data_IF_252136855488
#
_entry.id   IF_252136855488
#
_cell.length_a   1.000
_cell.length_b   1.000
_cell.length_c   1.000
_cell.angle_alpha   90.00
_cell.angle_beta   90.00
_cell.angle_gamma   90.00
#
_symmetry.space_group_name_H-M   'P 1'
#
loop_
_entity.id
_entity.type
_entity.pdbx_description
1 polymer ?
#
# COMPACT_ATOMS: atom_id res chain seq x y z
N UNK A 1 -24.94 6.16 2.93
CA UNK A 1 -24.71 6.39 4.42
C UNK A 1 -22.82 7.07 3.99
N UNK A 2 -21.83 6.78 4.44
CA UNK A 2 -20.83 7.66 4.49
C UNK A 2 -20.41 7.95 3.00
N UNK A 3 -20.32 9.03 2.59
CA UNK A 3 -19.80 9.24 1.03
C UNK A 3 -17.94 9.05 1.31
N UNK A 4 -17.30 8.62 0.27
CA UNK A 4 -15.83 8.79 0.33
C UNK A 4 -15.23 9.96 -0.26
N UNK A 5 -14.12 10.58 0.14
CA UNK A 5 -13.18 11.56 -0.80
C UNK A 5 -12.39 10.73 -1.59
N UNK A 6 -12.32 10.82 -2.65
CA UNK A 6 -11.16 10.48 -3.46
C UNK A 6 -10.46 11.13 -4.79
N UNK A 7 -8.58 10.62 -4.32
CA UNK A 7 -7.70 11.59 -4.72
C UNK A 7 -7.01 10.67 -5.66
N UNK A 8 -6.75 10.87 -6.87
CA UNK A 8 -5.55 10.05 -7.61
C UNK A 8 -4.44 10.48 -7.02
N UNK A 9 -3.34 9.86 -6.88
CA UNK A 9 -1.99 10.50 -6.10
C UNK A 9 -1.08 10.43 -7.40
N UNK A 10 -0.36 11.48 -7.41
CA UNK A 10 1.10 11.37 -7.83
C UNK A 10 1.12 11.47 -9.50
N UNK A 11 -0.17 11.84 -9.97
CA UNK A 11 -0.02 12.07 -11.31
C UNK A 11 0.02 10.15 -11.75
N UNK A 12 -0.21 9.61 -11.11
CA UNK A 12 -0.19 7.67 -11.39
C UNK A 12 -2.01 7.60 -11.53
N UNK A 13 -1.87 7.56 -12.69
CA UNK A 13 -3.16 6.67 -13.01
C UNK A 13 -3.38 5.86 -12.50
N UNK A 14 -4.79 5.55 -11.42
CA UNK A 14 -5.79 4.76 -11.04
C UNK A 14 -5.21 4.38 -9.81
N UNK A 15 -4.02 4.70 -9.23
CA UNK A 15 -3.63 5.01 -7.39
C UNK A 15 -4.56 6.14 -7.19
N UNK A 16 -4.79 5.78 -5.67
CA UNK A 16 -5.45 6.26 -5.35
C UNK A 16 -5.01 6.68 -3.49
N UNK A 17 -5.46 7.48 -2.78
CA UNK A 17 -6.08 7.66 -1.87
C UNK A 17 -7.72 8.03 -1.42
N UNK A 18 -8.39 7.38 -0.59
CA UNK A 18 -9.05 7.39 -0.32
C UNK A 18 -9.64 7.59 2.01
N UNK A 19 -10.53 8.29 1.61
CA UNK A 19 -10.81 9.08 3.03
C UNK A 19 -12.18 9.21 3.76
N UNK A 20 -12.39 8.23 4.24
CA UNK A 20 -13.60 7.91 4.82
C UNK A 20 -14.57 8.97 5.66
N UNK A 21 -15.78 9.04 5.22
CA UNK A 21 -16.58 9.86 6.44
C UNK A 21 -16.51 9.47 7.73
N UNK A 22 -16.05 10.21 8.66
CA UNK A 22 -16.21 9.82 9.93
C UNK A 22 -17.04 10.61 11.02
N UNK A 23 -17.61 9.75 11.37
CA UNK A 23 -19.05 10.41 12.09
C UNK A 23 -18.85 10.05 13.91
N UNK A 24 -18.56 11.40 14.51
CA UNK A 24 -17.87 11.34 15.84
C UNK A 24 -18.45 12.08 16.69
N UNK A 25 -18.87 11.48 18.20
CA UNK A 25 -19.83 11.87 19.18
C UNK A 25 -19.00 11.58 20.54
N UNK A 26 -19.87 11.73 21.60
CA UNK A 26 -19.13 11.10 23.09
C UNK A 26 -18.85 10.15 23.31
N UNK A 27 -19.06 9.38 22.56
CA UNK A 27 -19.08 7.92 22.84
C UNK A 27 -18.06 6.88 22.17
N UNK A 28 -17.22 8.04 20.78
CA UNK A 28 -15.99 7.95 20.34
C UNK A 28 -16.55 7.57 18.48
N UNK A 29 -16.06 7.26 17.49
CA UNK A 29 -16.74 7.20 16.31
C UNK A 29 -16.81 6.54 15.64
N UNK A 30 -17.72 6.28 14.10
CA UNK A 30 -18.32 5.31 13.69
C UNK A 30 -17.98 6.13 11.69
N UNK A 31 -17.40 4.96 11.35
CA UNK A 31 -17.40 5.23 10.21
C UNK A 31 -17.80 3.86 9.05
N UNK A 32 -17.93 4.01 7.28
CA UNK A 32 -17.86 2.68 7.20
C UNK A 32 -16.38 2.93 5.96
N UNK A 33 -15.25 1.72 6.18
CA UNK A 33 -14.39 1.41 6.20
C UNK A 33 -14.71 0.79 4.53
N UNK A 34 -15.63 0.72 4.01
CA UNK A 34 -15.68 -0.18 2.44
C UNK A 34 -17.27 -0.26 2.29
N UNK A 35 -17.72 0.56 1.13
CA UNK A 35 -18.90 0.18 0.17
C UNK A 35 -18.63 0.04 -0.66
N UNK A 36 -19.22 -1.09 -1.52
CA UNK A 36 -18.79 -1.95 -3.22
C UNK A 36 -19.19 -0.99 -3.91
N UNK A 37 -20.82 0.26 -3.81
CA UNK A 37 -21.17 1.01 -4.32
C UNK A 37 -20.39 2.20 -4.30
N UNK A 38 -20.35 2.71 -3.21
CA UNK A 38 -19.44 4.08 -3.36
C UNK A 38 -18.02 4.07 -3.88
N UNK A 39 -17.67 3.07 -3.46
CA UNK A 39 -16.03 2.46 -4.39
C UNK A 39 -16.29 2.63 -5.87
N UNK A 40 -17.11 2.05 -6.19
CA UNK A 40 -17.20 1.58 -7.65
C UNK A 40 -17.28 3.22 -8.71
N UNK A 41 -18.83 3.90 -7.78
CA UNK A 41 -19.01 4.63 -7.78
C UNK A 41 -17.35 6.19 -8.23
N UNK A 42 -16.85 6.17 -7.39
CA UNK A 42 -15.61 6.94 -7.18
C UNK A 42 -14.20 6.10 -8.51
N UNK A 43 -15.20 5.13 -9.27
CA UNK A 43 -13.64 4.77 -10.23
C UNK A 43 -12.59 3.51 -9.77
N UNK A 44 -13.56 2.43 -8.48
CA UNK A 44 -12.80 1.67 -7.88
C UNK A 44 -13.60 0.54 -7.82
N UNK A 45 -14.27 -0.25 -9.09
CA UNK A 45 -14.83 -1.23 -9.21
C UNK A 45 -14.15 -2.27 -9.46
N UNK A 46 -13.73 -2.92 -8.07
CA UNK A 46 -13.13 -3.92 -8.12
C UNK A 46 -13.91 -4.66 -6.58
N UNK A 47 -13.82 -5.87 -6.54
CA UNK A 47 -14.29 -7.52 -5.93
C UNK A 47 -13.08 -7.71 -5.01
N UNK A 48 -13.00 -7.65 -4.03
CA UNK A 48 -12.11 -8.43 -2.85
C UNK A 48 -12.81 -9.42 -2.48
N UNK A 49 -11.81 -10.08 -2.57
CA UNK A 49 -11.96 -11.69 -2.24
C UNK A 49 -11.62 -11.86 -0.97
N UNK A 50 -10.33 -11.64 -0.70
CA UNK A 50 -9.51 -11.69 0.91
C UNK A 50 -8.99 -10.25 1.69
N UNK A 51 -9.31 -10.36 2.83
CA UNK A 51 -8.37 -9.54 3.83
C UNK A 51 -7.28 -10.07 4.81
N UNK A 52 -6.72 -9.38 5.19
CA UNK A 52 -5.26 -9.93 5.68
C UNK A 52 -4.63 -8.78 6.58
N UNK A 53 -4.45 -9.26 7.90
CA UNK A 53 -4.00 -8.28 8.97
C UNK A 53 -1.98 -8.63 9.49
N UNK A 54 -1.51 -7.63 9.32
CA UNK A 54 -0.39 -7.60 10.29
C UNK A 54 -0.18 -7.07 11.40
N UNK A 55 0.70 -7.28 12.16
CA UNK A 55 1.19 -6.34 13.44
C UNK A 55 3.02 -6.30 13.16
N UNK A 56 3.63 -5.11 13.22
CA UNK A 56 4.85 -4.54 13.40
C UNK A 56 5.42 -3.62 14.14
N UNK A 57 6.87 -3.89 14.52
CA UNK A 57 7.26 -2.50 15.63
C UNK A 57 7.92 -1.62 14.59
N UNK A 58 8.48 -0.78 15.15
CA UNK A 58 8.86 0.61 14.47
C UNK A 58 10.29 0.09 13.55
N UNK A 59 10.37 0.56 12.39
CA UNK A 59 11.68 0.36 11.45
C UNK A 59 11.06 -0.61 10.88
N UNK A 60 10.19 -1.65 11.03
CA UNK A 60 10.02 -2.82 10.38
C UNK A 60 9.55 -2.40 8.73
N UNK A 61 10.59 -2.73 7.38
CA UNK A 61 9.98 -2.69 6.60
C UNK A 61 9.80 -4.12 6.33
N UNK A 62 8.59 -3.47 4.85
CA UNK A 62 8.24 -4.77 4.09
C UNK A 62 7.99 -4.17 2.87
N UNK A 63 8.31 -5.03 1.88
CA UNK A 63 8.10 -5.14 0.13
C UNK A 63 9.60 -4.61 -0.54
N UNK A 64 9.71 -4.33 -1.49
CA UNK A 64 8.47 -3.99 -2.26
C UNK A 64 8.01 -5.00 -3.23
N UNK A 65 6.63 -5.95 -2.52
CA UNK A 65 6.10 -6.65 -2.93
C UNK A 65 5.39 -6.65 -4.29
N UNK A 66 5.02 -7.52 -5.38
CA UNK A 66 3.66 -7.97 -6.10
C UNK A 66 3.22 -9.58 -6.46
N UNK A 67 2.47 -9.82 -7.11
CA UNK A 67 2.37 -10.93 -7.74
C UNK A 67 2.73 -11.17 -9.65
N UNK A 68 3.28 -12.49 -10.10
CA UNK A 68 3.75 -12.11 -10.98
C UNK A 68 2.03 -12.32 -11.96
N UNK A 69 1.80 -13.56 -11.86
CA UNK A 69 0.73 -14.27 -12.53
C UNK A 69 -0.76 -14.06 -11.99
N UNK A 70 -0.47 -13.79 -10.92
CA UNK A 70 -2.20 -13.67 -10.33
C UNK A 70 -2.07 -12.20 -9.54
N UNK A 71 -1.88 -11.04 -10.58
CA UNK A 71 -1.71 -9.79 -9.38
C UNK A 71 -3.07 -9.22 -9.04
N UNK A 72 -2.79 -8.44 -8.10
CA UNK A 72 -3.89 -8.43 -6.67
C UNK A 72 -3.99 -6.45 -6.67
N UNK A 73 -5.07 -5.96 -7.21
CA UNK A 73 -5.76 -4.54 -6.60
C UNK A 73 -5.52 -4.70 -4.65
N UNK A 74 -5.07 -3.82 -4.71
CA UNK A 74 -5.00 -3.82 -3.11
C UNK A 74 -5.95 -2.58 -2.28
N UNK A 75 -6.47 -2.67 -1.37
CA UNK A 75 -7.21 -1.83 -0.25
C UNK A 75 -6.85 -1.64 1.15
N UNK A 76 -5.63 -0.79 1.13
CA UNK A 76 -4.76 -1.21 2.72
C UNK A 76 -5.14 0.79 3.28
N UNK A 77 -5.14 0.45 4.84
CA UNK A 77 -5.67 0.86 6.00
C UNK A 77 -4.22 0.72 7.48
N UNK A 78 -4.40 1.53 7.84
CA UNK A 78 -3.47 1.33 9.46
C UNK A 78 -4.95 1.38 10.58
N UNK A 79 -5.11 0.82 11.80
CA UNK A 79 -6.28 0.67 12.39
C UNK A 79 -5.78 0.65 14.01
N UNK A 80 -4.40 0.42 14.16
CA UNK A 80 -3.50 1.08 14.87
C UNK A 80 -1.95 1.73 14.70
N UNK A 81 -1.33 3.06 15.09
CA UNK A 81 -0.26 3.60 14.99
C UNK A 81 0.12 4.08 13.70
N UNK A 82 1.56 4.46 12.52
CA UNK A 82 1.35 4.74 11.36
C UNK A 82 2.39 4.46 10.69
N UNK A 83 2.15 4.45 9.30
CA UNK A 83 3.15 3.69 8.48
C UNK A 83 3.67 4.97 7.50
N UNK A 84 4.36 4.63 6.79
CA UNK A 84 4.83 5.32 5.27
C UNK A 84 4.26 4.04 4.32
N UNK A 85 3.51 4.61 3.26
CA UNK A 85 2.70 3.13 2.67
C UNK A 85 3.30 3.66 0.94
N UNK A 86 3.85 3.25 0.61
CA UNK A 86 4.64 2.91 -1.09
C UNK A 86 4.05 1.91 -2.19
N UNK A 87 3.54 2.88 -3.19
CA UNK A 87 3.66 1.80 -4.20
C UNK A 87 4.27 2.66 -5.65
N UNK A 88 4.86 1.30 -6.06
CA UNK A 88 5.39 1.76 -7.30
C UNK A 88 5.00 1.43 -8.24
N UNK A 89 4.53 2.09 -9.77
CA UNK A 89 4.46 1.39 -10.81
C UNK A 89 5.09 0.90 -11.76
N UNK A 90 4.61 -0.57 -11.90
CA UNK A 90 5.26 -1.65 -12.60
C UNK A 90 4.90 -1.86 -14.14
N UNK A 91 3.77 -1.25 -14.27
CA UNK A 91 2.53 -1.67 -15.56
C UNK A 91 3.59 -1.04 -16.93
N UNK A 92 3.56 -2.24 -17.73
CA UNK A 92 4.59 -2.21 -19.09
C UNK A 92 3.74 -0.95 -19.96
N UNK A 93 3.95 0.01 -20.11
CA UNK A 93 3.82 0.52 -21.74
C UNK A 93 2.81 1.87 -20.75
N UNK A 94 2.96 2.00 -19.26
CA UNK A 94 2.24 3.20 -18.61
C UNK A 94 3.43 4.69 -18.17
N UNK A 95 3.40 5.58 -18.96
CA UNK A 95 3.95 6.78 -18.31
C UNK A 95 4.90 7.02 -17.50
N UNK A 96 3.75 6.38 -16.29
CA UNK A 96 4.62 6.74 -14.46
C UNK A 96 5.56 5.53 -14.99
N UNK A 97 5.53 4.65 -15.71
CA UNK A 97 6.41 3.22 -15.06
C UNK A 97 7.73 3.19 -14.55
N UNK A 98 7.66 2.90 -13.21
CA UNK A 98 8.92 2.93 -12.21
C UNK A 98 8.67 4.09 -11.26
N UNK A 99 7.60 4.94 -11.46
CA UNK A 99 7.54 6.30 -10.67
C UNK A 99 6.42 5.74 -9.54
N UNK A 100 6.74 6.50 -7.95
CA UNK A 100 6.32 5.83 -7.17
C UNK A 100 5.77 6.57 -6.22
N UNK A 101 4.89 6.63 -5.64
CA UNK A 101 4.05 7.49 -4.73
C UNK A 101 3.87 6.93 -3.28
N UNK A 102 4.59 7.76 -2.27
CA UNK A 102 4.31 7.42 -0.77
C UNK A 102 3.00 8.12 -0.39
N UNK A 103 2.29 7.89 1.18
CA UNK A 103 1.46 8.44 1.81
C UNK A 103 1.82 7.96 2.91
N UNK A 104 1.71 8.72 4.03
CA UNK A 104 1.35 7.91 5.37
C UNK A 104 0.02 8.04 5.49
N UNK A 105 -0.02 6.71 6.24
CA UNK A 105 -1.79 6.01 7.03
C UNK A 105 -1.34 5.77 8.20
N UNK A 106 -2.36 5.86 9.39
CA UNK A 106 -2.55 6.41 10.50
C UNK A 106 -3.56 5.83 10.75
N UNK A 107 -3.69 5.30 11.99
CA UNK A 107 -5.26 4.86 12.62
C UNK A 107 -6.00 6.15 13.02
N UNK A 108 -5.13 7.55 13.30
CA UNK A 108 -5.61 8.98 13.24
C UNK A 108 -6.39 9.67 12.27
N UNK A 109 -5.93 9.19 10.88
CA UNK A 109 -5.55 9.87 9.86
C UNK A 109 -6.99 9.80 8.84
N UNK A 110 -7.45 8.10 9.16
CA UNK A 110 -8.12 7.27 8.81
C UNK A 110 -8.07 7.07 7.08
N UNK A 111 -7.01 7.50 6.60
CA UNK A 111 -6.82 7.23 5.02
C UNK A 111 -6.54 6.10 4.89
N UNK A 112 -7.21 5.95 3.71
CA UNK A 112 -6.39 3.93 3.23
C UNK A 112 -6.19 5.12 1.53
N UNK A 113 -5.59 3.67 0.77
CA UNK A 113 -4.46 3.66 -0.15
C UNK A 113 -4.69 2.53 -0.89
N UNK A 114 -5.59 3.04 -2.04
CA UNK A 114 -5.83 2.11 -2.99
C UNK A 114 -4.95 1.66 -4.38
N UNK A 115 -4.37 0.58 -4.41
CA UNK A 115 -2.96 0.30 -5.18
C UNK A 115 -3.69 -0.83 -6.29
N UNK A 116 -3.78 -0.42 -7.76
CA UNK A 116 -4.34 -0.93 -8.90
C UNK A 116 -2.90 -2.38 -8.94
N UNK A 117 -3.82 -3.63 -9.36
CA UNK A 117 -2.56 -4.71 -9.78
C UNK A 117 -1.69 -3.92 -10.77
N UNK A 118 -0.53 -4.41 -10.79
CA UNK A 118 0.82 -4.01 -11.43
C UNK A 118 1.62 -3.12 -11.35
N UNK A 119 1.48 -3.07 -9.47
CA UNK A 119 2.20 -2.11 -8.55
C UNK A 119 2.54 -3.22 -7.72
N UNK A 120 4.10 -2.90 -7.55
CA UNK A 120 4.77 -3.15 -6.28
C UNK A 120 4.15 -2.54 -5.00
N UNK A 121 4.23 -2.77 -3.93
CA UNK A 121 3.82 -2.31 -2.12
C UNK A 121 4.66 -2.45 -1.55
N UNK A 122 4.74 -1.68 -0.37
CA UNK A 122 5.83 -1.76 0.54
C UNK A 122 4.91 -0.60 1.66
N UNK A 123 5.69 -0.69 2.86
CA UNK A 123 5.44 -0.02 3.90
C UNK A 123 6.67 0.45 5.07
N UNK A 124 6.90 1.25 5.25
CA UNK A 124 8.18 1.44 6.51
C UNK A 124 6.75 1.45 7.85
N UNK A 125 6.81 0.99 8.61
CA UNK A 125 6.29 1.48 10.28
C UNK A 125 7.49 2.94 11.08
N UNK A 126 6.31 3.96 11.37
CA UNK A 126 6.88 4.92 11.55
C UNK A 126 6.77 5.25 12.95
N UNK A 127 5.13 4.55 14.05
CA UNK A 127 5.18 4.35 15.21
C UNK A 127 5.94 3.23 15.75
N UNK A 128 5.40 3.11 16.90
CA UNK A 128 6.15 2.32 18.28
C UNK A 128 5.92 0.80 17.31
N UNK A 129 4.12 0.99 17.15
CA UNK A 129 3.73 -0.12 16.86
C UNK A 129 2.47 0.22 15.64
N UNK A 130 2.61 -0.63 14.29
CA UNK A 130 1.31 -0.85 13.87
C UNK A 130 1.13 -1.96 13.25
N UNK A 131 -0.72 -1.60 13.60
CA UNK A 131 -1.37 -2.83 12.81
C UNK A 131 -2.02 -2.10 11.49
N UNK A 132 -1.68 -3.05 10.53
CA UNK A 132 -1.52 -2.38 8.98
C UNK A 132 -2.96 -3.78 8.22
N UNK A 133 -4.14 -3.35 7.80
CA UNK A 133 -5.00 -4.12 7.44
C UNK A 133 -5.58 -3.95 5.97
N UNK A 134 -5.41 -4.84 4.79
CA UNK A 134 -5.71 -4.65 3.36
C UNK A 134 -6.59 -5.61 2.93
N UNK A 135 -7.29 -5.67 2.36
CA UNK A 135 -7.95 -6.34 0.93
C UNK A 135 -7.27 -6.48 -0.48
N UNK A 136 -7.72 -7.38 -0.69
CA UNK A 136 -7.24 -8.46 -1.83
C UNK A 136 -8.08 -8.81 -3.15
N UNK A 137 -7.92 -8.09 -4.23
CA UNK A 137 -8.85 -8.39 -5.46
C UNK A 137 -8.11 -9.69 -5.72
N UNK A 138 -7.85 -10.77 -5.56
CA UNK A 138 -6.98 -12.31 -5.83
C UNK A 138 -6.14 -13.07 -4.55
N UNK A 139 -6.43 -14.42 -4.39
CA UNK A 139 -5.99 -14.65 -3.20
C UNK A 139 -4.30 -14.94 -3.90
N UNK A 140 -4.09 -14.69 -2.12
CA UNK A 140 -2.47 -14.79 -2.05
C UNK A 140 -1.81 -16.56 -2.38
N UNK A 141 -0.85 -16.14 -3.84
CA UNK A 141 0.26 -17.33 -4.27
C UNK A 141 1.14 -17.25 -3.94
N UNK A 142 1.62 -18.07 -2.63
CA UNK A 142 3.13 -17.85 -2.10
C UNK A 142 4.07 -17.90 -2.83
N UNK A 143 3.78 -19.05 -4.45
CA UNK A 143 4.70 -19.37 -5.36
C UNK A 143 5.13 -18.77 -6.53
N UNK A 144 4.08 -17.25 -6.19
CA UNK A 144 3.68 -16.19 -7.20
C UNK A 144 4.46 -15.09 -7.03
N UNK A 145 5.09 -15.18 -5.66
CA UNK A 145 5.57 -13.70 -5.11
C UNK A 145 6.65 -12.96 -6.30
N UNK A 146 7.07 -12.06 -6.56
CA UNK A 146 8.47 -10.86 -6.70
C UNK A 146 8.34 -9.34 -6.05
N UNK A 147 9.17 -9.22 -6.23
CA UNK A 147 9.58 -7.72 -5.96
C UNK A 147 10.69 -7.26 -6.00
N UNK A 148 10.70 -5.72 -5.76
CA UNK A 148 12.37 -4.60 -5.82
C UNK A 148 13.07 -4.95 -4.75
N UNK A 149 14.38 -4.49 -4.37
CA UNK A 149 15.10 -4.26 -3.46
C UNK A 149 14.17 -3.25 -3.30
N UNK A 150 14.13 -2.92 -1.41
CA UNK A 150 13.25 -1.57 -0.77
C UNK A 150 14.36 -0.01 -1.19
N UNK A 151 15.61 -0.33 -1.24
CA UNK A 151 16.39 1.11 -1.60
C UNK A 151 16.61 0.98 -3.10
N UNK A 152 16.18 0.55 -3.99
CA UNK A 152 16.56 0.17 -5.44
C UNK A 152 16.81 1.95 -6.05
N UNK A 153 18.02 1.94 -6.96
CA UNK A 153 18.75 3.32 -7.41
C UNK A 153 17.48 4.03 -8.26
N UNK A 154 17.33 3.12 -9.27
CA UNK A 154 16.50 3.49 -10.30
C UNK A 154 15.21 4.13 -9.95
N UNK A 155 14.61 3.15 -9.02
CA UNK A 155 12.96 3.83 -8.23
C UNK A 155 12.99 5.27 -7.59
N UNK A 156 14.67 4.75 -6.56
CA UNK A 156 14.62 6.05 -5.48
C UNK A 156 13.37 6.58 -4.69
N UNK A 157 12.85 5.20 -3.77
CA UNK A 157 11.93 5.91 -3.16
C UNK A 157 12.86 6.49 -2.10
N UNK A 158 12.26 7.93 -1.27
CA UNK A 158 12.76 8.31 -0.66
C UNK A 158 11.42 8.07 0.90
N UNK A 159 12.46 7.39 1.19
CA UNK A 159 11.60 6.65 2.82
C UNK A 159 12.15 7.64 3.94
N UNK A 160 11.03 8.07 4.77
CA UNK A 160 11.34 8.73 5.76
C UNK A 160 12.14 8.20 7.02
N UNK A 161 13.19 7.74 6.88
CA UNK A 161 13.52 7.11 7.96
C UNK A 161 14.72 8.70 9.05
N UNK A 162 13.81 8.33 10.34
CA UNK A 162 14.33 9.25 11.23
C UNK A 162 15.57 8.33 11.30
N UNK A 163 16.70 9.47 12.23
CA UNK A 163 18.14 9.45 12.62
C UNK A 163 18.16 8.90 13.52
N UNK A 164 19.24 7.97 13.60
CA UNK A 164 18.95 6.47 14.21
C UNK A 164 18.02 5.44 14.28
N UNK A 165 17.20 5.44 13.03
CA UNK A 165 15.90 4.56 13.41
C UNK A 165 16.60 3.34 12.73
N UNK A 166 17.11 1.80 13.16
CA UNK A 166 17.21 0.50 12.73
C UNK A 166 16.54 0.39 12.01
N UNK A 167 16.46 0.01 10.56
CA UNK A 167 15.54 -0.46 9.70
C UNK A 167 15.60 -2.49 9.78
N UNK A 168 14.28 -2.90 9.96
CA UNK A 168 13.96 -4.38 10.35
C UNK A 168 13.57 -5.16 9.11
N UNK A 169 14.04 -6.39 8.87
CA UNK A 169 13.56 -6.90 6.94
C UNK A 169 13.18 -8.14 7.64
N UNK A 170 12.50 -8.94 6.65
CA UNK A 170 12.55 -10.32 6.67
C UNK A 170 13.88 -10.53 5.57
N UNK A 171 14.06 -12.10 5.84
CA UNK A 171 15.21 -12.79 4.78
C UNK A 171 14.70 -12.45 2.79
N UNK A 172 13.75 -12.72 3.34
CA UNK A 172 13.07 -12.56 2.05
C UNK A 172 13.18 -10.75 0.86
N UNK A 173 12.84 -9.93 1.86
CA UNK A 173 13.02 -8.66 1.39
C UNK A 173 14.82 -8.03 1.51
N UNK A 174 15.37 -8.54 2.13
CA UNK A 174 16.46 -8.27 1.62
C UNK A 174 17.41 -9.14 0.45
N UNK A 175 16.63 -10.23 -0.69
CA UNK A 175 17.13 -11.16 -1.45
C UNK A 175 16.51 -10.51 -2.69
N UNK A 176 15.54 -9.19 -2.57
CA UNK A 176 14.76 -8.89 -4.11
C UNK A 176 15.54 -8.18 -4.86
N UNK A 177 15.73 -8.47 -5.93
CA UNK A 177 16.56 -8.06 -7.21
C UNK A 177 16.40 -6.11 -7.60
N UNK A 178 17.35 -6.09 -8.26
CA UNK A 178 17.15 -4.42 -8.90
C UNK A 178 15.96 -4.21 -9.60
N UNK A 179 15.26 -3.23 -9.94
CA UNK A 179 14.35 -2.63 -10.89
C UNK A 179 14.94 -2.97 -12.21
N UNK A 180 16.28 -2.66 -12.81
CA UNK A 180 17.07 -3.05 -13.90
C UNK A 180 16.77 -4.77 -13.85
N UNK A 181 17.10 -5.85 -13.35
CA UNK A 181 16.82 -7.16 -13.18
C UNK A 181 15.64 -7.26 -13.52
N UNK A 182 14.28 -6.46 -13.07
CA UNK A 182 13.19 -6.89 -13.39
C UNK A 182 12.47 -6.24 -14.66
N UNK A 183 13.33 -5.22 -15.44
CA UNK A 183 13.11 -4.67 -16.77
C UNK A 183 13.75 -5.93 -17.56
N UNK A 184 14.86 -6.70 -17.28
CA UNK A 184 15.44 -7.77 -18.15
C UNK A 184 14.97 -9.01 -18.16
N UNK A 185 13.70 -9.16 -17.35
CA UNK A 185 13.10 -10.46 -17.39
C UNK A 185 12.13 -11.20 -18.63
#
# INVERSE_FOLDING_TARGET
MGKIKVTECGGIKGLKVVEPTVFGDTRGYFMETYNYNDFKEAGIAVEFVQDNQSSSHKGVLRGLHFQINYPQDKLVRVVNGEVFDVAVDLREGSETYGKWFGVVLSAENKKQFFIPKGFAHGFLVLSDHAEFVYKCSDFYHPNDEGGLIWNDKDINVEWPIPEGMELIFSDKDQKWGSFEEYKNR
#
